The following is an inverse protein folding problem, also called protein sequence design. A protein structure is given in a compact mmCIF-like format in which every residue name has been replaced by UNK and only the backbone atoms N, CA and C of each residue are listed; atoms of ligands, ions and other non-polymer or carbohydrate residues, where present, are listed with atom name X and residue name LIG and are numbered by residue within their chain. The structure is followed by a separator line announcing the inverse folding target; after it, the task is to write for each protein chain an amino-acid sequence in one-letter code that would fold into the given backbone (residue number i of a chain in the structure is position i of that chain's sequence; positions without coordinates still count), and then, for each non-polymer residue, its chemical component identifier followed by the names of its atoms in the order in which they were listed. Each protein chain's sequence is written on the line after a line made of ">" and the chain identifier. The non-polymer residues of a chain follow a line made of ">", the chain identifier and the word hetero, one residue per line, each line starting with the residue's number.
data_IF_903357000355
#
_entry.id   IF_903357000355
#
_cell.length_a   1.000
_cell.length_b   1.000
_cell.length_c   1.000
_cell.angle_alpha   90.00
_cell.angle_beta   90.00
_cell.angle_gamma   90.00
#
_symmetry.space_group_name_H-M   'P 1'
#
loop_
_entity.id
_entity.type
_entity.pdbx_description
1 polymer ?
#
# COMPACT_ATOMS: atom_id res chain seq x y z
N UNK A 1 -2.62 19.36 13.01
CA UNK A 1 -1.25 19.54 13.12
C UNK A 1 -0.44 18.54 12.10
N UNK A 2 -0.08 17.10 12.25
CA UNK A 2 0.66 16.57 11.39
C UNK A 2 0.70 16.78 9.93
N UNK A 3 -0.49 16.88 9.24
CA UNK A 3 -0.73 17.35 7.78
C UNK A 3 0.11 18.97 7.58
N UNK A 4 0.36 20.17 8.53
CA UNK A 4 1.01 21.11 8.79
C UNK A 4 2.51 20.96 8.83
N UNK A 5 2.97 20.28 9.61
CA UNK A 5 4.47 19.90 10.20
C UNK A 5 5.01 19.47 9.11
N UNK A 6 4.54 18.34 8.36
CA UNK A 6 5.25 17.96 6.98
C UNK A 6 5.51 18.85 6.13
N UNK A 7 4.01 19.44 5.80
CA UNK A 7 3.85 20.82 4.78
C UNK A 7 5.19 21.63 4.89
N UNK A 8 6.10 21.49 5.76
CA UNK A 8 7.55 22.67 5.96
C UNK A 8 8.40 21.80 4.84
N UNK A 9 8.69 20.71 4.94
CA UNK A 9 9.66 19.87 4.41
C UNK A 9 9.75 19.83 2.98
N UNK A 10 10.86 20.49 2.44
CA UNK A 10 11.19 20.21 0.88
C UNK A 10 11.36 18.86 0.11
N UNK A 11 11.40 18.62 -0.60
CA UNK A 11 11.88 17.92 -1.23
C UNK A 11 13.64 17.76 -1.49
N UNK A 12 14.55 16.55 -1.30
CA UNK A 12 15.68 16.74 -1.26
C UNK A 12 16.19 16.54 -2.45
N UNK A 13 17.61 17.55 -2.97
CA UNK A 13 18.78 17.41 -4.01
C UNK A 13 19.05 16.13 -4.12
N UNK A 14 18.76 15.57 -5.47
CA UNK A 14 19.56 13.93 -5.50
C UNK A 14 21.49 13.90 -5.26
N UNK A 15 22.01 14.63 -4.39
CA UNK A 15 23.20 14.70 -4.31
C UNK A 15 23.21 14.40 -2.34
N UNK A 16 22.38 15.28 -2.11
CA UNK A 16 21.83 15.19 -0.79
C UNK A 16 20.94 13.76 -0.34
N UNK A 17 20.22 13.09 -1.35
CA UNK A 17 19.37 11.90 -1.28
C UNK A 17 21.16 10.51 -0.89
N UNK A 18 22.00 11.32 -1.63
CA UNK A 18 23.48 9.96 -1.91
C UNK A 18 23.45 10.29 -0.58
N UNK A 19 24.08 11.25 -0.09
CA UNK A 19 24.72 11.79 1.15
C UNK A 19 24.25 11.34 2.35
N UNK A 20 22.93 11.59 2.11
CA UNK A 20 22.64 10.65 3.84
C UNK A 20 22.00 9.56 3.51
N UNK A 21 21.77 8.39 2.51
CA UNK A 21 22.36 7.37 1.96
C UNK A 21 23.47 6.53 2.28
N UNK A 22 24.46 7.11 1.90
CA UNK A 22 25.54 6.73 2.67
C UNK A 22 25.67 6.96 4.01
N UNK A 23 25.46 8.05 4.32
CA UNK A 23 25.18 7.96 6.07
C UNK A 23 24.37 7.24 6.79
N UNK A 24 23.25 6.63 6.48
CA UNK A 24 22.55 5.54 6.55
C UNK A 24 22.89 4.50 7.00
N UNK A 25 23.56 3.87 6.40
CA UNK A 25 24.79 3.16 5.40
C UNK A 25 25.45 2.20 7.14
N UNK A 26 26.15 3.91 7.54
CA UNK A 26 27.10 3.77 8.78
C UNK A 26 26.34 3.80 9.70
N UNK A 27 25.10 3.85 9.95
CA UNK A 27 24.06 3.59 11.36
C UNK A 27 23.46 4.95 11.92
N UNK A 28 23.89 6.27 10.41
CA UNK A 28 23.46 7.80 11.60
C UNK A 28 21.98 7.58 11.33
N UNK A 29 21.49 7.74 12.62
CA UNK A 29 19.88 8.00 12.77
C UNK A 29 19.68 8.90 12.64
N UNK A 30 20.13 10.48 12.58
CA UNK A 30 20.06 12.12 12.23
C UNK A 30 19.45 11.78 10.23
N UNK A 31 20.57 11.40 9.94
CA UNK A 31 20.31 11.01 8.67
C UNK A 31 19.05 10.27 8.25
N UNK A 32 19.06 8.89 8.67
CA UNK A 32 17.69 7.98 8.96
C UNK A 32 16.39 9.51 8.72
N UNK A 33 16.09 10.25 10.19
CA UNK A 33 15.51 11.31 10.22
C UNK A 33 15.28 12.02 9.02
N UNK A 34 16.30 12.82 8.93
CA UNK A 34 16.32 13.59 7.71
C UNK A 34 15.64 13.01 6.38
N UNK A 35 16.53 11.77 6.01
CA UNK A 35 15.37 11.38 4.63
C UNK A 35 14.36 11.12 4.80
N UNK A 36 13.59 10.69 5.96
CA UNK A 36 12.53 10.46 5.89
C UNK A 36 11.30 10.96 6.21
N UNK A 37 12.10 12.53 7.07
CA UNK A 37 11.04 13.45 7.08
C UNK A 37 10.64 14.21 5.94
N UNK A 38 12.22 14.75 4.95
CA UNK A 38 11.76 15.12 3.33
C UNK A 38 10.65 14.37 2.89
N UNK A 39 10.52 13.32 2.75
CA UNK A 39 9.82 12.07 2.05
C UNK A 39 8.12 12.39 2.68
N UNK A 40 7.90 12.57 3.72
CA UNK A 40 6.52 12.19 4.44
C UNK A 40 5.10 13.25 3.48
N UNK A 41 5.15 13.99 2.93
CA UNK A 41 4.39 14.69 1.93
C UNK A 41 4.16 13.53 0.88
N UNK A 42 4.92 12.86 0.48
CA UNK A 42 4.93 11.52 -0.89
C UNK A 42 4.33 10.47 -0.42
N UNK A 43 4.51 9.88 1.11
CA UNK A 43 3.75 9.13 1.81
C UNK A 43 2.42 9.17 1.43
N UNK A 44 2.04 10.74 2.28
CA UNK A 44 0.16 11.18 2.66
C UNK A 44 -0.25 10.62 0.74
N UNK A 45 0.62 11.60 -0.48
CA UNK A 45 -0.04 11.51 -1.91
C UNK A 45 -0.50 10.17 -2.04
N UNK A 46 0.39 9.25 -1.82
CA UNK A 46 0.31 7.43 -1.84
C UNK A 46 -0.84 6.81 -1.14
N UNK A 47 -1.10 7.53 -0.14
CA UNK A 47 -2.08 6.77 1.24
C UNK A 47 -3.71 7.19 0.53
N UNK A 48 -3.37 8.52 0.10
CA UNK A 48 -4.97 8.90 -0.23
C UNK A 48 -5.78 8.08 -1.40
N UNK A 49 -5.09 7.17 -2.19
CA UNK A 49 -5.68 6.46 -3.26
C UNK A 49 -6.15 5.05 -2.18
N UNK A 50 -5.76 4.69 -1.31
CA UNK A 50 -6.09 3.64 -0.53
C UNK A 50 -7.33 3.80 0.50
N UNK A 51 -7.61 5.28 0.82
CA UNK A 51 -8.82 5.92 1.45
C UNK A 51 -9.57 4.72 1.52
N UNK A 52 -10.57 4.66 2.38
CA UNK A 52 -12.21 3.87 2.07
C UNK A 52 -11.78 2.44 2.07
N UNK A 53 -10.67 1.81 2.21
CA UNK A 53 -10.88 0.65 2.40
C UNK A 53 -10.91 -0.14 3.40
N UNK A 54 -11.06 0.65 4.48
CA UNK A 54 -11.30 -0.04 6.16
C UNK A 54 -10.48 0.48 7.24
N UNK A 55 -9.85 1.01 6.51
CA UNK A 55 -8.28 2.01 7.81
C UNK A 55 -8.79 3.44 7.51
N UNK A 56 -8.51 4.17 8.67
CA UNK A 56 -8.46 5.62 8.93
C UNK A 56 -7.33 6.07 7.64
N UNK A 57 -7.68 7.10 7.12
CA UNK A 57 -6.54 7.35 6.56
C UNK A 57 -5.39 7.72 7.76
N UNK A 58 -5.27 8.18 9.04
CA UNK A 58 -4.43 8.47 9.98
C UNK A 58 -3.62 6.80 9.72
N UNK A 59 -4.46 5.87 9.58
CA UNK A 59 -3.41 4.84 9.75
C UNK A 59 -2.71 4.25 8.93
N UNK A 60 -3.69 4.28 7.99
CA UNK A 60 -2.70 4.19 6.43
C UNK A 60 -1.34 5.04 6.02
N UNK A 61 -1.36 6.18 6.33
CA UNK A 61 -0.27 7.07 6.19
C UNK A 61 0.81 6.47 7.41
N UNK A 62 0.30 6.33 8.61
CA UNK A 62 1.54 5.67 9.62
C UNK A 62 1.80 4.21 9.01
N UNK A 63 1.20 3.34 8.32
CA UNK A 63 1.31 2.33 7.35
C UNK A 63 3.01 2.67 7.10
N UNK A 64 1.88 3.63 5.74
CA UNK A 64 2.93 3.95 4.72
C UNK A 64 4.17 4.50 5.47
N UNK A 65 4.47 4.81 6.25
CA UNK A 65 5.61 5.45 6.94
C UNK A 65 6.96 4.64 7.34
N UNK A 66 6.02 3.48 7.89
CA UNK A 66 6.61 2.51 8.52
C UNK A 66 7.15 1.72 7.35
N UNK A 67 6.89 1.70 5.71
CA UNK A 67 6.97 1.06 4.51
C UNK A 67 8.41 2.56 4.25
N UNK A 68 8.25 3.82 4.11
CA UNK A 68 8.98 4.23 3.96
C UNK A 68 10.14 4.58 4.39
N UNK A 69 10.06 4.28 6.38
CA UNK A 69 11.44 3.81 6.82
C UNK A 69 12.20 2.70 6.51
N UNK A 70 11.35 1.62 5.96
CA UNK A 70 11.53 0.41 5.66
C UNK A 70 12.48 0.30 4.58
N UNK A 71 12.31 1.29 3.39
CA UNK A 71 12.75 1.93 2.24
C UNK A 71 14.33 2.40 2.28
N UNK A 72 14.44 3.43 3.37
CA UNK A 72 14.99 4.09 3.88
C UNK A 72 16.43 3.49 4.30
N UNK A 73 16.35 2.44 5.07
CA UNK A 73 17.52 1.67 5.49
C UNK A 73 18.06 0.60 4.11
N UNK A 74 17.23 0.47 3.41
CA UNK A 74 17.78 -0.29 2.57
C UNK A 74 18.29 0.18 1.09
N UNK A 75 17.76 1.54 0.67
CA UNK A 75 18.04 2.19 -0.60
C UNK A 75 19.16 2.03 -0.42
N UNK A 76 19.72 1.88 -1.97
CA UNK A 76 21.28 1.53 -2.87
C UNK A 76 21.36 2.54 -3.78
N UNK A 77 21.99 3.77 -2.93
CA UNK A 77 22.09 4.84 -4.19
C UNK A 77 23.21 4.51 -5.50
N UNK A 78 23.72 3.68 -5.35
CA UNK A 78 24.95 3.36 -6.17
C UNK A 78 24.08 3.02 -7.92
N UNK A 79 22.82 2.43 -7.53
CA UNK A 79 21.95 1.85 -8.59
C UNK A 79 21.35 2.93 -9.47
N UNK A 80 21.85 4.48 -9.21
CA UNK A 80 21.50 5.71 -10.07
C UNK A 80 20.02 5.67 -10.46
N UNK A 81 18.84 5.33 -8.98
CA UNK A 81 17.84 6.26 -9.40
C UNK A 81 17.25 6.48 -8.37
N UNK A 82 16.58 8.17 -8.35
CA UNK A 82 16.18 8.30 -7.02
C UNK A 82 15.32 7.88 -5.74
N UNK A 83 15.62 8.12 -4.52
CA UNK A 83 15.16 7.41 -3.36
C UNK A 83 13.36 7.25 -2.98
N UNK A 84 12.62 8.38 -4.15
CA UNK A 84 11.62 8.00 -4.11
C UNK A 84 10.92 7.23 -4.85
N UNK A 85 11.71 6.48 -6.05
CA UNK A 85 11.39 5.24 -7.10
C UNK A 85 11.76 3.91 -6.48
N UNK A 86 12.37 3.80 -5.30
CA UNK A 86 12.55 2.86 -4.65
C UNK A 86 11.73 2.83 -3.65
N UNK A 87 11.26 3.68 -3.06
CA UNK A 87 10.63 3.96 -1.67
C UNK A 87 8.89 3.59 -1.94
N UNK A 88 8.47 3.83 -2.97
CA UNK A 88 7.12 3.80 -3.50
C UNK A 88 6.69 2.15 -3.62
N UNK A 89 7.55 1.54 -3.88
CA UNK A 89 7.33 -0.59 -3.33
C UNK A 89 7.05 -0.39 -2.05
N UNK A 90 7.99 0.03 -0.96
CA UNK A 90 7.69 -0.46 0.14
C UNK A 90 7.03 0.31 0.40
N UNK A 91 6.32 1.14 0.70
CA UNK A 91 5.28 2.52 1.18
C UNK A 91 3.63 1.32 0.36
N UNK A 92 3.86 0.74 -0.56
CA UNK A 92 2.28 0.19 -1.24
C UNK A 92 2.33 -0.91 -0.39
N UNK A 93 3.61 -1.74 -0.05
CA UNK A 93 3.58 -3.28 0.28
C UNK A 93 3.14 -2.55 1.70
N UNK A 94 3.73 -2.16 2.44
CA UNK A 94 3.18 -1.81 4.11
C UNK A 94 1.18 -1.37 4.16
N UNK A 95 1.25 0.03 3.12
CA UNK A 95 -0.32 0.08 3.07
C UNK A 95 -0.99 -1.36 2.74
N UNK A 96 -1.05 -2.19 1.78
CA UNK A 96 -1.42 -3.20 1.31
C UNK A 96 -1.84 -4.49 2.53
N UNK A 97 -0.18 -4.59 3.44
CA UNK A 97 -0.40 -5.30 4.19
C UNK A 97 -1.22 -5.06 5.56
N UNK A 98 -0.91 -3.97 5.56
CA UNK A 98 -1.84 -3.45 6.70
C UNK A 98 -3.23 -3.89 6.32
N UNK A 99 -3.94 -3.08 5.33
CA UNK A 99 -5.32 -2.88 4.72
C UNK A 99 -5.51 -4.70 5.04
N UNK A 100 -4.91 -5.45 4.63
CA UNK A 100 -5.37 -6.78 4.56
C UNK A 100 -5.39 -7.52 5.91
N UNK A 101 -4.76 -6.89 7.38
CA UNK A 101 -4.33 -7.64 8.22
C UNK A 101 -5.59 -6.68 9.03
N UNK A 102 -6.03 -5.94 8.76
CA UNK A 102 -6.50 -4.51 10.14
C UNK A 102 -7.53 -4.29 9.22
N UNK A 103 -8.15 -4.30 8.35
CA UNK A 103 -9.62 -3.69 7.89
C UNK A 103 -10.35 -4.23 8.15
N UNK A 104 -10.65 -5.06 8.56
CA UNK A 104 -11.79 -6.17 9.06
C UNK A 104 -11.55 -6.67 10.39
N UNK A 105 -13.27 -6.78 10.93
CA UNK A 105 -12.94 -7.37 12.75
C UNK A 105 -12.68 -8.63 12.51
N UNK A 106 -12.71 -9.51 11.56
CA UNK A 106 -11.99 -10.93 11.93
C UNK A 106 -11.29 -10.47 10.66
N UNK A 107 -9.75 -11.06 11.57
CA UNK A 107 -9.02 -10.77 10.60
C UNK A 107 -9.23 -12.68 9.36
N UNK A 108 -8.36 -12.01 8.16
CA UNK A 108 -8.60 -13.28 7.17
C UNK A 108 -6.86 -13.34 6.37
N UNK A 109 -6.88 -14.77 6.38
CA UNK A 109 -5.35 -15.12 5.55
C UNK A 109 -5.25 -14.35 4.00
N UNK A 110 -3.84 -14.11 4.16
CA UNK A 110 -3.73 -13.15 3.04
C UNK A 110 -4.09 -13.53 1.61
N UNK A 111 -3.84 -15.09 1.64
CA UNK A 111 -4.02 -15.40 0.55
C UNK A 111 -5.37 -15.45 0.02
N UNK A 112 -6.86 -15.66 1.32
CA UNK A 112 -8.09 -15.05 0.70
C UNK A 112 -8.42 -13.78 0.45
N UNK A 113 -8.19 -13.08 1.53
CA UNK A 113 -7.90 -11.89 0.98
C UNK A 113 -7.72 -11.49 -0.07
N UNK A 114 -6.67 -11.91 -1.03
CA UNK A 114 -6.43 -11.90 -2.37
C UNK A 114 -7.54 -12.19 -3.08
N UNK A 115 -7.86 -13.49 -3.09
CA UNK A 115 -8.76 -14.18 -4.22
C UNK A 115 -10.15 -13.12 -3.49
N UNK A 116 -10.49 -12.88 -2.49
CA UNK A 116 -11.76 -12.18 -2.72
C UNK A 116 -11.29 -10.97 -3.31
N UNK A 117 -10.62 -10.15 -3.48
CA UNK A 117 -9.98 -9.04 -4.06
C UNK A 117 -10.77 -9.19 -5.50
N UNK A 118 -9.66 -10.29 -5.93
CA UNK A 118 -10.03 -10.48 -7.51
C UNK A 118 -11.43 -10.96 -7.98
N UNK A 119 -11.93 -11.50 -6.83
CA UNK A 119 -13.15 -11.64 -7.13
C UNK A 119 -14.59 -10.59 -6.84
N UNK A 120 -14.02 -9.53 -6.49
CA UNK A 120 -14.96 -8.29 -6.40
C UNK A 120 -14.61 -7.75 -7.47
N UNK A 121 -13.25 -7.52 -8.13
CA UNK A 121 -13.31 -6.62 -9.31
C UNK A 121 -13.80 -7.34 -10.51
N UNK A 122 -13.33 -8.65 -10.43
CA UNK A 122 -14.37 -9.51 -11.93
C UNK A 122 -16.09 -9.28 -11.73
N UNK A 123 -16.78 -9.35 -10.44
CA UNK A 123 -17.94 -9.34 -10.76
C UNK A 123 -18.12 -7.74 -11.11
N UNK A 124 -17.07 -7.09 -10.38
CA UNK A 124 -17.91 -5.15 -10.88
C UNK A 124 -17.76 -4.70 -12.06
N UNK A 125 -16.66 -5.94 -13.00
CA UNK A 125 -16.65 -5.77 -14.32
C UNK A 125 -17.75 -6.44 -14.67
N UNK A 126 -17.99 -7.67 -15.07
CA UNK A 126 -18.89 -8.52 -15.37
C UNK A 126 -20.89 -7.70 -14.90
N UNK A 127 -20.45 -7.21 -13.62
CA UNK A 127 -21.62 -6.16 -13.83
C UNK A 127 -22.38 -4.89 -14.75
N UNK A 128 -21.08 -4.18 -15.03
CA UNK A 128 -20.70 -3.68 -15.93
C UNK A 128 -21.33 -3.78 -17.50
N UNK A 129 -20.78 -5.40 -17.72
CA UNK A 129 -21.06 -5.81 -18.88
C UNK A 129 -22.12 -6.35 -19.39
N UNK A 130 -22.87 -7.36 -18.14
CA UNK A 130 -24.45 -7.66 -17.93
C UNK A 130 -25.11 -6.90 -17.81
N UNK A 131 -25.15 -5.97 -17.13
CA UNK A 131 -26.04 -4.57 -16.38
C UNK A 131 -27.00 -5.34 -15.67
N UNK A 132 -26.26 -6.48 -14.46
CA UNK A 132 -27.42 -7.11 -13.95
C UNK A 132 -26.36 -7.84 -12.88
N UNK A 133 -26.40 -8.06 -11.36
CA UNK A 133 -25.43 -9.03 -10.66
C UNK A 133 -25.05 -10.31 -11.06
N UNK A 134 -23.90 -10.58 -10.98
CA UNK A 134 -23.60 -11.58 -11.94
C UNK A 134 -23.46 -12.90 -11.33
N UNK A 135 -23.23 -13.93 -11.18
CA UNK A 135 -23.83 -15.17 -10.28
C UNK A 135 -22.37 -16.14 -10.54
N UNK A 136 -22.17 -16.90 -9.45
CA UNK A 136 -20.91 -17.28 -8.77
C UNK A 136 -20.38 -17.76 -9.72
N UNK A 137 -20.99 -18.66 -10.92
CA UNK A 137 -20.25 -19.44 -11.69
C UNK A 137 -19.65 -18.63 -13.34
N UNK A 138 -20.36 -16.90 -13.50
CA UNK A 138 -19.83 -16.60 -14.51
C UNK A 138 -18.77 -15.46 -13.77
N UNK A 139 -18.48 -15.61 -12.65
CA UNK A 139 -17.49 -15.01 -12.11
C UNK A 139 -16.09 -16.29 -11.82
N UNK A 140 -16.64 -16.97 -11.50
CA UNK A 140 -15.56 -18.50 -11.53
C UNK A 140 -15.08 -19.34 -12.69
N UNK A 141 -15.94 -18.61 -13.76
CA UNK A 141 -15.53 -19.12 -14.85
C UNK A 141 -14.39 -18.18 -15.96
N UNK A 142 -14.63 -16.84 -15.54
CA UNK A 142 -13.25 -15.78 -15.52
C UNK A 142 -11.88 -15.69 -14.83
N UNK A 143 -12.11 -16.40 -13.76
CA UNK A 143 -11.05 -16.64 -12.98
C UNK A 143 -10.47 -18.12 -12.84
N UNK A 144 -10.71 -19.35 -13.44
CA UNK A 144 -11.04 -20.14 -13.34
C UNK A 144 -11.02 -20.77 -11.76
N UNK A 145 -12.21 -20.84 -11.60
CA UNK A 145 -12.49 -20.80 -9.84
C UNK A 145 -14.11 -21.50 -9.81
N UNK A 146 -14.58 -22.64 -8.99
CA UNK A 146 -15.63 -23.15 -9.24
C UNK A 146 -16.75 -22.15 -8.66
N UNK A 147 -18.02 -21.82 -8.97
CA UNK A 147 -18.62 -21.14 -8.43
C UNK A 147 -19.38 -21.07 -6.84
N UNK A 148 -19.21 -22.30 -6.32
CA UNK A 148 -19.25 -22.90 -5.27
C UNK A 148 -18.34 -21.87 -4.07
N UNK A 149 -16.96 -22.04 -4.79
CA UNK A 149 -15.92 -21.17 -4.42
C UNK A 149 -15.96 -19.80 -4.54
N UNK A 150 -16.36 -18.95 -5.31
CA UNK A 150 -16.91 -17.51 -5.34
C UNK A 150 -17.89 -17.40 -4.09
N UNK A 151 -18.71 -17.95 -4.63
CA UNK A 151 -19.89 -17.77 -3.41
C UNK A 151 -19.30 -18.01 -2.09
N UNK A 152 -18.45 -18.95 -1.68
CA UNK A 152 -18.07 -19.21 -0.44
C UNK A 152 -17.14 -17.88 0.12
N UNK A 153 -16.59 -17.44 -0.91
CA UNK A 153 -15.18 -15.99 -0.67
C UNK A 153 -16.17 -14.57 -0.62
N UNK A 154 -17.55 -14.94 -1.38
CA UNK A 154 -18.56 -13.58 -0.94
C UNK A 154 -19.05 -13.73 0.17
N UNK A 155 -19.65 -15.08 0.89
CA UNK A 155 -19.63 -14.92 1.86
C UNK A 155 -18.88 -14.56 3.40
N UNK A 156 -17.64 -14.65 2.95
CA UNK A 156 -16.45 -13.80 3.79
C UNK A 156 -16.50 -12.39 3.97
N UNK A 157 -17.05 -12.08 2.16
CA UNK A 157 -16.74 -10.38 1.95
C UNK A 157 -16.99 -9.50 2.71
N UNK A 158 -18.28 -10.11 3.66
CA UNK A 158 -19.47 -8.72 4.10
C UNK A 158 -18.49 -8.68 5.37
N UNK A 159 -18.47 -7.44 5.68
CA UNK A 159 -17.66 -6.45 6.69
C UNK A 159 -18.30 -6.30 7.66
#
# INVERSE_FOLDING_TARGET
>A
MYLAEIGKFNPLPPEREVELAIRIQNGDERAMKELVEANLRFVVSVAKKYQGNGLSLADIINEGNMGLIKAAKRFDHTRGFKFISYAVWWIRQSILQALAEQSRLIRLPLNRVGTITKITRAAEKLEAEVERQPKGDEIGAQLEMSGDEVLMAMQYSRR
#
